data_IF_624469082275
#
_entry.id   IF_624469082275
#
_cell.length_a   1.000
_cell.length_b   1.000
_cell.length_c   1.000
_cell.angle_alpha   90.00
_cell.angle_beta   90.00
_cell.angle_gamma   90.00
#
_symmetry.space_group_name_H-M   'P 1'
#
loop_
_entity.id
_entity.type
_entity.pdbx_description
1 polymer ?
#
# COMPACT_ATOMS: atom_id res chain seq x y z
N UNK A 1 10.23 -23.68 -0.08
CA UNK A 1 9.92 -23.43 1.33
C UNK A 1 9.64 -22.64 2.13
N UNK A 2 10.53 -21.33 1.15
CA UNK A 2 9.84 -19.89 2.43
C UNK A 2 8.83 -19.17 2.36
N UNK A 3 7.81 -20.15 1.50
CA UNK A 3 6.45 -19.48 1.33
C UNK A 3 5.52 -20.19 2.48
N UNK A 4 5.76 -21.43 2.76
CA UNK A 4 5.30 -22.37 3.67
C UNK A 4 5.18 -21.55 4.99
N UNK A 5 6.79 -21.86 5.21
CA UNK A 5 7.72 -20.90 6.72
C UNK A 5 7.16 -20.12 6.90
N UNK A 6 6.57 -18.88 6.13
CA UNK A 6 5.89 -17.79 6.47
C UNK A 6 4.57 -18.15 6.40
N UNK A 7 3.67 -18.52 5.81
CA UNK A 7 2.39 -18.76 6.23
C UNK A 7 1.91 -19.81 7.04
N UNK A 8 3.29 -20.36 7.74
CA UNK A 8 2.76 -21.54 9.12
C UNK A 8 2.54 -21.25 10.21
N UNK A 9 2.33 -20.07 10.61
CA UNK A 9 1.41 -19.65 11.82
C UNK A 9 0.17 -19.28 11.59
N UNK A 10 -0.48 -19.24 10.40
CA UNK A 10 -1.47 -19.35 9.80
C UNK A 10 -2.30 -20.64 9.70
N UNK A 11 -1.41 -21.77 9.34
CA UNK A 11 -2.60 -23.27 9.55
C UNK A 11 -3.08 -24.02 10.38
N UNK A 12 -3.42 -23.18 11.53
CA UNK A 12 -3.90 -23.24 12.85
C UNK A 12 -5.14 -22.88 12.53
N UNK A 13 -5.46 -22.20 11.80
CA UNK A 13 -7.04 -21.45 10.92
C UNK A 13 -7.81 -22.46 9.67
N UNK A 14 -8.41 -22.65 10.35
CA UNK A 14 -9.29 -24.08 9.21
C UNK A 14 -10.28 -22.90 8.54
N UNK A 15 -10.42 -21.52 8.39
CA UNK A 15 -11.03 -20.74 7.60
C UNK A 15 -10.71 -19.09 8.03
N UNK A 16 -10.34 -18.63 6.92
CA UNK A 16 -10.87 -18.57 5.53
C UNK A 16 -9.45 -19.79 5.09
N UNK A 17 -9.75 -20.50 4.34
CA UNK A 17 -8.37 -21.69 4.12
C UNK A 17 -6.65 -20.65 3.53
N UNK A 18 -5.81 -21.13 3.63
CA UNK A 18 -4.57 -20.49 3.12
C UNK A 18 -4.71 -20.96 1.81
N UNK A 19 -4.31 -20.03 1.16
CA UNK A 19 -3.61 -19.80 -0.10
C UNK A 19 -3.18 -21.06 -0.01
N UNK A 20 -2.89 -21.95 -0.88
CA UNK A 20 -1.74 -23.13 -1.45
C UNK A 20 -0.20 -22.02 -2.25
N UNK A 21 0.32 -22.93 -2.07
CA UNK A 21 1.71 -22.07 -2.90
C UNK A 21 1.18 -22.13 -4.69
N UNK A 22 0.56 -23.16 -5.12
CA UNK A 22 0.02 -23.06 -6.28
C UNK A 22 -0.62 -21.99 -6.75
N UNK A 23 -1.95 -21.35 -5.62
CA UNK A 23 -2.75 -20.19 -5.96
C UNK A 23 -1.76 -18.97 -5.88
N UNK A 24 -0.86 -18.96 -4.83
CA UNK A 24 -0.26 -17.69 -4.77
C UNK A 24 0.93 -17.35 -6.04
N UNK A 25 1.03 -18.76 -7.24
CA UNK A 25 2.47 -18.47 -8.26
C UNK A 25 1.08 -18.34 -9.53
N UNK A 26 0.20 -18.78 -9.67
CA UNK A 26 -1.18 -18.70 -10.61
C UNK A 26 -1.81 -16.97 -10.40
N UNK A 27 -1.84 -16.61 -9.24
CA UNK A 27 -2.04 -14.95 -8.66
C UNK A 27 -1.05 -14.28 -8.85
N UNK A 28 0.18 -14.49 -9.03
CA UNK A 28 0.90 -13.56 -8.91
C UNK A 28 1.52 -13.58 -10.51
N UNK A 29 1.40 -14.76 -11.47
CA UNK A 29 1.84 -15.13 -12.56
C UNK A 29 0.68 -13.53 -13.36
N UNK A 30 -0.86 -14.19 -13.07
CA UNK A 30 -1.34 -12.78 -13.62
C UNK A 30 -0.94 -11.80 -13.66
N UNK A 31 -0.40 -11.24 -12.23
CA UNK A 31 -0.16 -9.55 -11.71
C UNK A 31 1.00 -9.29 -12.72
N UNK A 32 1.61 -10.70 -13.12
CA UNK A 32 2.80 -9.98 -14.07
C UNK A 32 2.37 -10.26 -15.78
N UNK A 33 1.16 -9.62 -16.26
CA UNK A 33 0.83 -9.84 -17.78
C UNK A 33 0.95 -8.02 -17.71
N UNK A 34 2.32 -7.56 -18.61
CA UNK A 34 2.77 -6.60 -19.51
C UNK A 34 1.37 -5.34 -19.69
N UNK A 35 0.14 -5.79 -20.46
CA UNK A 35 -1.08 -5.30 -20.32
C UNK A 35 -1.65 -4.52 -19.28
N UNK A 36 -1.57 -5.09 -18.51
CA UNK A 36 -2.47 -4.50 -17.37
C UNK A 36 -1.77 -3.60 -16.04
N UNK A 37 -0.35 -3.36 -16.10
CA UNK A 37 0.17 -2.55 -15.60
C UNK A 37 -0.59 -0.94 -15.55
N UNK A 38 -0.82 -0.52 -16.48
CA UNK A 38 -1.59 0.62 -16.26
C UNK A 38 -2.90 0.48 -15.92
N UNK A 39 -3.12 -0.13 -15.81
CA UNK A 39 -5.21 -0.26 -15.69
C UNK A 39 -4.94 -0.71 -14.03
N UNK A 40 -3.72 -1.51 -13.40
CA UNK A 40 -3.47 -1.69 -12.23
C UNK A 40 -3.03 -0.33 -11.57
N UNK A 41 -2.34 0.70 -12.19
CA UNK A 41 -2.04 2.13 -11.93
C UNK A 41 -2.79 2.99 -11.05
N UNK A 42 -4.06 2.95 -12.41
CA UNK A 42 -4.88 3.40 -12.40
C UNK A 42 -6.11 3.18 -11.57
N UNK A 43 -6.16 2.15 -11.14
CA UNK A 43 -7.15 1.64 -10.29
C UNK A 43 -6.21 1.73 -8.47
N UNK A 44 -4.95 2.03 -8.71
CA UNK A 44 -4.44 2.41 -7.34
C UNK A 44 -4.37 3.41 -7.34
N UNK A 45 -4.38 4.45 -8.15
CA UNK A 45 -4.84 6.02 -7.88
C UNK A 45 -5.98 6.29 -7.48
N UNK A 46 -6.75 5.62 -7.94
CA UNK A 46 -8.27 5.67 -7.81
C UNK A 46 -8.41 5.27 -5.94
N UNK A 47 -7.65 4.38 -5.70
CA UNK A 47 -7.61 3.80 -4.19
C UNK A 47 -7.78 4.70 -3.06
N UNK A 48 -5.70 5.17 -3.49
CA UNK A 48 -5.05 6.64 -2.79
C UNK A 48 -6.13 7.88 -2.96
N UNK A 49 -7.03 8.01 -3.61
CA UNK A 49 -7.66 9.43 -3.74
C UNK A 49 -8.77 8.91 -2.94
N UNK A 50 -9.49 7.81 -2.83
CA UNK A 50 -10.78 7.18 -1.72
C UNK A 50 -10.12 7.35 -0.50
N UNK A 51 -8.81 6.79 -0.18
CA UNK A 51 -8.54 6.90 1.09
C UNK A 51 -8.39 8.45 1.94
N UNK A 52 -7.59 9.04 0.94
CA UNK A 52 -7.10 10.32 0.94
C UNK A 52 -8.62 11.00 1.40
N UNK A 53 -9.87 11.05 0.85
CA UNK A 53 -10.80 11.55 1.02
C UNK A 53 -11.29 10.94 2.62
N UNK A 54 -11.35 9.38 2.89
CA UNK A 54 -11.56 8.94 3.81
C UNK A 54 -10.47 9.89 5.30
N UNK A 55 -9.48 10.01 5.13
CA UNK A 55 -9.13 10.64 5.77
C UNK A 55 -8.79 11.85 6.89
N UNK A 56 -9.61 13.04 5.36
CA UNK A 56 -9.80 13.72 5.92
C UNK A 56 -10.98 14.23 6.83
N UNK A 57 -12.37 13.43 6.44
CA UNK A 57 -13.54 13.06 7.14
C UNK A 57 -12.93 12.78 8.66
N UNK A 58 -11.88 11.84 9.24
CA UNK A 58 -11.19 11.65 10.59
C UNK A 58 -10.85 12.79 10.92
N UNK A 59 -10.25 13.74 10.28
CA UNK A 59 -9.88 15.18 10.55
C UNK A 59 -11.16 16.10 10.94
N UNK A 60 -11.58 15.83 10.42
CA UNK A 60 -12.72 17.09 10.44
C UNK A 60 -14.16 16.89 11.61
N UNK A 61 -13.73 15.14 12.73
CA UNK A 61 -14.87 15.20 13.53
C UNK A 61 -14.63 15.82 14.74
N UNK A 62 -15.79 16.72 15.09
CA UNK A 62 -15.43 17.14 16.14
C UNK A 62 -16.53 16.72 17.08
N UNK A 63 -15.75 16.03 18.20
CA UNK A 63 -16.45 15.31 18.83
C UNK A 63 -16.09 15.84 20.23
N UNK A 64 -17.26 16.15 20.87
CA UNK A 64 -17.27 16.61 22.27
C UNK A 64 -16.52 16.10 23.38
N UNK A 65 -15.80 16.78 24.11
CA UNK A 65 -14.41 16.76 24.93
C UNK A 65 -15.25 15.92 26.23
N UNK A 66 -14.57 14.42 26.64
CA UNK A 66 -14.44 14.02 27.74
C UNK A 66 -13.15 13.78 28.09
N UNK A 67 -12.80 13.55 29.11
CA UNK A 67 -10.96 13.90 29.41
C UNK A 67 -10.37 12.18 29.12
N UNK A 68 -11.50 11.13 29.29
CA UNK A 68 -10.86 10.17 28.96
C UNK A 68 -10.44 9.59 27.22
N UNK A 69 -11.77 10.87 26.45
CA UNK A 69 -11.64 10.67 24.73
C UNK A 69 -10.26 11.70 24.58
N UNK A 70 -9.94 12.79 25.55
CA UNK A 70 -8.41 13.29 25.08
C UNK A 70 -7.33 12.45 24.18
N UNK A 71 -6.79 11.50 25.41
CA UNK A 71 -5.85 10.57 24.92
C UNK A 71 -6.06 9.54 24.05
N UNK A 72 -7.14 9.29 23.49
CA UNK A 72 -7.65 8.17 22.62
C UNK A 72 -7.79 8.77 21.20
N UNK A 73 -8.45 10.11 20.98
CA UNK A 73 -8.48 11.33 20.14
C UNK A 73 -6.46 11.52 20.10
N UNK A 74 -5.86 11.93 21.01
CA UNK A 74 -4.43 12.30 20.00
C UNK A 74 -3.92 10.97 19.28
N UNK A 75 -4.12 9.91 20.03
CA UNK A 75 -3.03 8.59 19.26
C UNK A 75 -3.92 8.72 17.87
N UNK A 76 -5.47 8.65 17.82
CA UNK A 76 -6.03 8.32 16.83
C UNK A 76 -5.87 9.61 15.99
N UNK A 77 -5.31 10.82 16.26
CA UNK A 77 -5.05 11.47 15.13
C UNK A 77 -3.26 11.67 14.18
N UNK A 78 -2.54 11.15 15.67
CA UNK A 78 -1.18 10.36 14.95
C UNK A 78 -1.13 9.71 14.21
N UNK A 79 -2.02 8.37 14.61
CA UNK A 79 -2.14 7.59 13.63
C UNK A 79 -2.88 7.89 12.06
N UNK A 80 -3.88 8.46 12.21
CA UNK A 80 -4.24 9.12 10.96
C UNK A 80 -3.30 10.16 10.20
N UNK A 81 -2.56 10.81 10.73
CA UNK A 81 -1.55 11.87 9.58
C UNK A 81 -0.02 10.66 9.14
N UNK A 82 0.31 9.87 10.42
CA UNK A 82 1.30 8.45 9.82
C UNK A 82 0.24 7.43 8.18
N UNK A 83 -0.92 7.58 8.42
CA UNK A 83 -1.61 6.92 7.40
C UNK A 83 -1.69 8.11 6.20
N UNK A 84 -1.99 9.00 6.21
CA UNK A 84 -1.60 10.08 5.98
C UNK A 84 -0.53 10.49 4.45
N UNK A 85 0.88 10.10 5.35
CA UNK A 85 2.11 9.76 4.70
C UNK A 85 2.30 8.55 4.14
N UNK A 86 2.09 7.68 4.48
CA UNK A 86 1.79 6.12 3.29
C UNK A 86 0.93 6.70 2.49
N UNK A 87 0.07 7.01 2.31
CA UNK A 87 -0.74 7.61 0.86
C UNK A 87 -0.40 8.39 0.17
N UNK A 88 0.19 9.35 0.96
CA UNK A 88 0.68 10.48 0.04
C UNK A 88 2.15 9.65 -0.66
N UNK A 89 2.58 9.13 -0.28
CA UNK A 89 4.18 8.26 -0.40
C UNK A 89 3.44 7.27 -1.62
N UNK A 90 2.77 6.77 -1.75
CA UNK A 90 2.56 6.11 -2.08
C UNK A 90 1.67 6.12 -3.50
N UNK A 91 1.13 7.37 -3.80
CA UNK A 91 0.13 8.06 -4.58
C UNK A 91 1.60 8.64 -5.83
N UNK A 92 2.72 9.53 -5.20
CA UNK A 92 3.77 9.69 -5.81
C UNK A 92 4.12 8.48 -6.64
N UNK A 93 4.51 7.71 -5.90
CA UNK A 93 4.49 6.60 -6.36
C UNK A 93 4.17 5.70 -7.72
N UNK A 94 3.32 5.56 -7.72
CA UNK A 94 2.40 5.30 -8.60
C UNK A 94 2.40 6.47 -9.70
N UNK A 95 2.41 7.31 -9.34
CA UNK A 95 2.37 8.87 -10.42
C UNK A 95 4.00 8.89 -11.34
N UNK A 96 4.95 7.99 -10.23
CA UNK A 96 6.24 8.28 -11.32
C UNK A 96 6.52 7.00 -12.05
N UNK A 97 6.09 5.87 -11.64
CA UNK A 97 5.29 4.51 -12.46
C UNK A 97 4.68 4.76 -13.59
N UNK A 98 3.59 5.33 -13.33
CA UNK A 98 2.79 5.99 -14.76
C UNK A 98 3.75 6.47 -15.78
N UNK A 99 4.68 7.62 -15.41
CA UNK A 99 5.12 8.73 -15.81
C UNK A 99 6.41 7.75 -16.13
N UNK A 100 6.84 6.80 -15.47
CA UNK A 100 8.18 5.93 -16.19
C UNK A 100 7.57 5.00 -17.51
N UNK A 101 6.33 4.28 -17.28
CA UNK A 101 5.92 3.60 -18.42
C UNK A 101 5.38 4.29 -19.56
N UNK A 102 5.14 5.30 -19.82
CA UNK A 102 4.75 6.22 -20.46
C UNK A 102 5.81 6.51 -21.90
N UNK A 103 6.77 7.03 -20.74
CA UNK A 103 8.36 7.23 -20.92
C UNK A 103 9.19 6.32 -21.80
N UNK A 104 8.61 5.15 -21.46
CA UNK A 104 9.40 3.64 -22.12
C UNK A 104 10.66 3.61 -20.63
N UNK A 105 10.98 4.32 -19.74
CA UNK A 105 12.13 3.62 -18.91
C UNK A 105 12.05 3.08 -17.96
N UNK A 106 10.97 1.68 -18.02
CA UNK A 106 10.77 0.92 -17.50
C UNK A 106 11.60 -0.23 -17.77
N UNK A 107 11.09 -0.62 -19.38
CA UNK A 107 11.86 -1.45 -20.04
C UNK A 107 13.55 -1.46 -20.57
N UNK A 108 13.95 0.05 -19.92
CA UNK A 108 15.59 0.14 -19.98
C UNK A 108 15.96 0.24 -18.71
N UNK A 109 15.31 -0.15 -17.30
CA UNK A 109 15.81 -0.60 -16.18
C UNK A 109 16.55 0.54 -15.32
N UNK A 110 15.76 1.57 -15.94
CA UNK A 110 16.29 2.77 -15.33
C UNK A 110 15.94 3.47 -14.02
N UNK A 111 14.92 2.56 -13.09
CA UNK A 111 13.84 3.22 -12.25
C UNK A 111 14.18 1.74 -11.44
N UNK A 112 14.19 1.72 -10.12
CA UNK A 112 14.47 1.23 -8.34
C UNK A 112 12.75 1.34 -7.90
N UNK A 113 12.73 0.04 -7.83
CA UNK A 113 10.95 0.77 -6.53
C UNK A 113 11.57 -0.26 -5.44
N UNK A 114 11.45 0.30 -3.98
CA UNK A 114 11.67 0.08 -2.86
C UNK A 114 10.60 0.15 -2.14
N UNK A 115 10.46 -0.87 -1.52
CA UNK A 115 9.52 -0.97 -0.50
C UNK A 115 10.13 -0.76 0.85
N UNK A 116 9.70 -0.20 2.20
CA UNK A 116 9.99 0.35 3.43
C UNK A 116 9.04 0.74 4.38
N UNK A 117 8.78 0.22 5.54
CA UNK A 117 8.16 0.56 6.17
C UNK A 117 8.00 1.83 7.35
N UNK A 118 8.29 2.91 6.45
CA UNK A 118 8.93 4.45 6.99
C UNK A 118 8.33 5.62 7.93
N UNK A 119 6.46 4.92 7.43
CA UNK A 119 5.63 6.52 7.79
C UNK A 119 4.39 5.60 8.75
N UNK A 120 4.46 4.18 8.80
CA UNK A 120 3.48 3.55 9.55
C UNK A 120 3.60 1.93 9.76
N UNK A 121 3.68 1.39 11.40
CA UNK A 121 4.20 0.83 11.76
C UNK A 121 3.97 -0.76 11.30
N UNK A 122 2.92 -0.96 10.30
CA UNK A 122 1.94 -2.10 9.94
C UNK A 122 1.42 -1.81 7.95
N UNK A 123 2.08 -0.85 7.69
CA UNK A 123 2.54 -0.35 6.12
C UNK A 123 3.13 0.28 5.60
N UNK A 124 2.98 0.11 3.88
CA UNK A 124 4.29 0.22 3.80
C UNK A 124 4.40 0.87 2.83
N UNK A 125 5.43 1.77 2.41
CA UNK A 125 5.48 3.23 1.38
C UNK A 125 6.50 2.62 0.24
N UNK A 126 6.03 2.92 -0.71
CA UNK A 126 6.66 2.59 -1.99
C UNK A 126 7.56 3.87 -2.38
N UNK A 127 8.57 3.32 -3.12
CA UNK A 127 9.73 4.49 -3.32
C UNK A 127 10.07 4.58 -4.81
N UNK A 128 10.30 4.98 -5.77
CA UNK A 128 10.85 4.95 -6.97
C UNK A 128 11.57 5.75 -7.40
N UNK A 129 12.58 5.35 -7.57
CA UNK A 129 14.11 6.31 -7.84
C UNK A 129 14.29 5.98 -8.85
N UNK A 130 15.34 7.10 -9.63
CA UNK A 130 16.00 6.61 -10.81
C UNK A 130 17.39 5.90 -10.58
N UNK A 131 17.68 4.75 -11.57
CA UNK A 131 18.91 4.10 -11.61
C UNK A 131 20.00 4.61 -12.51
N UNK A 132 20.85 5.67 -11.47
CA UNK A 132 21.89 6.01 -12.28
C UNK A 132 22.82 5.20 -12.84
#
# INVERSE_FOLDING_TARGET
QRFVLRFRTLEQFRLPHLPSYGDFEQSSASAQAPMEGRVVLDAAQASFQEASQLLEKVGSVKDKPSEDYEHSRAASLESAKSLRRVVVANQLAVTRLSRAIEAGQILKKTMRVDAAPSHHPHLVSVQVTAVE
#
